data_IF_731140272080
#
_entry.id   IF_731140272080
#
_cell.length_a   1.000
_cell.length_b   1.000
_cell.length_c   1.000
_cell.angle_alpha   90.00
_cell.angle_beta   90.00
_cell.angle_gamma   90.00
#
_symmetry.space_group_name_H-M   'P 1'
#
loop_
_entity.id
_entity.type
_entity.pdbx_description
1 polymer ?
#
# COMPACT_ATOMS: atom_id res chain seq x y z
N UNK A 1 -13.84 19.93 1.93
CA UNK A 1 -13.07 20.29 1.11
C UNK A 1 -12.91 19.08 0.18
N UNK A 2 -13.18 19.21 -1.33
CA UNK A 2 -12.51 18.00 -1.87
C UNK A 2 -11.42 17.82 -1.95
N UNK A 3 -10.50 17.08 -1.73
CA UNK A 3 -9.20 16.29 -1.57
C UNK A 3 -8.99 17.09 -3.00
N UNK A 4 -8.18 17.71 -3.36
CA UNK A 4 -7.68 18.08 -4.52
C UNK A 4 -6.73 16.92 -5.22
N UNK A 5 -6.81 16.15 -6.15
CA UNK A 5 -6.42 15.11 -6.69
C UNK A 5 -4.87 15.46 -6.73
N UNK A 6 -4.06 14.79 -6.65
CA UNK A 6 -2.00 15.36 -6.81
C UNK A 6 -2.16 15.07 -8.19
N UNK A 7 -2.30 14.06 -8.74
CA UNK A 7 -2.37 13.93 -9.92
C UNK A 7 -3.42 15.00 -11.09
N UNK A 8 -2.84 14.48 -12.36
CA UNK A 8 -3.41 15.49 -13.20
C UNK A 8 -4.94 14.38 -14.10
N UNK A 9 -5.60 15.18 -14.70
CA UNK A 9 -6.80 14.12 -15.41
C UNK A 9 -6.13 13.41 -16.33
N UNK A 10 -5.25 13.41 -17.15
CA UNK A 10 -4.51 13.16 -17.82
C UNK A 10 -3.22 12.07 -17.77
N UNK A 11 -3.08 11.25 -17.28
CA UNK A 11 -1.92 10.82 -16.64
C UNK A 11 -0.48 10.74 -17.24
N UNK A 12 0.67 11.41 -17.20
CA UNK A 12 1.93 10.99 -17.66
C UNK A 12 2.17 9.89 -17.95
N UNK A 13 3.34 9.36 -18.91
CA UNK A 13 3.75 8.22 -19.18
C UNK A 13 4.65 8.32 -17.71
N UNK A 14 5.14 7.25 -17.57
CA UNK A 14 6.29 7.26 -16.45
C UNK A 14 7.87 7.51 -16.58
N UNK A 15 7.46 7.28 -18.00
CA UNK A 15 9.09 7.45 -18.74
C UNK A 15 9.29 8.89 -18.58
N UNK A 16 8.32 9.40 -18.91
CA UNK A 16 8.45 10.94 -19.58
C UNK A 16 8.84 11.79 -17.87
N UNK A 17 8.36 11.17 -16.70
CA UNK A 17 8.57 11.79 -15.39
C UNK A 17 9.80 11.42 -14.86
N UNK A 18 10.71 10.34 -15.62
CA UNK A 18 11.41 9.73 -15.28
C UNK A 18 12.62 10.24 -16.21
N UNK A 19 12.50 11.37 -17.29
CA UNK A 19 13.88 11.44 -18.02
C UNK A 19 14.81 12.68 -17.39
N UNK A 20 15.74 11.95 -16.43
CA UNK A 20 17.03 12.81 -15.88
C UNK A 20 17.34 12.25 -14.44
N UNK A 21 17.85 12.95 -13.96
CA UNK A 21 18.46 12.70 -12.76
C UNK A 21 17.43 13.40 -11.70
N UNK A 22 17.25 13.02 -10.60
CA UNK A 22 16.24 13.95 -9.77
C UNK A 22 16.67 15.22 -9.30
N UNK A 23 16.47 16.28 -9.09
CA UNK A 23 16.98 17.32 -8.58
C UNK A 23 16.21 18.07 -7.14
N UNK A 24 15.22 17.33 -7.08
CA UNK A 24 14.59 17.51 -5.78
C UNK A 24 13.72 16.70 -5.03
N UNK A 25 13.83 16.36 -3.39
CA UNK A 25 12.22 15.49 -3.16
C UNK A 25 11.09 15.34 -3.86
N UNK A 26 10.79 16.64 -3.85
CA UNK A 26 9.42 16.80 -4.85
C UNK A 26 9.51 16.33 -6.01
N UNK A 27 10.11 16.44 -7.19
CA UNK A 27 10.36 15.64 -8.22
C UNK A 27 10.66 13.92 -7.97
N UNK A 28 11.48 13.72 -7.31
CA UNK A 28 11.35 12.02 -7.30
C UNK A 28 9.81 11.62 -6.99
N UNK A 29 9.58 12.53 -5.13
CA UNK A 29 7.88 11.91 -5.01
C UNK A 29 6.93 11.93 -6.19
N UNK A 30 6.97 12.94 -7.37
CA UNK A 30 6.08 12.93 -8.02
C UNK A 30 6.36 11.93 -9.11
N UNK A 31 7.96 11.62 -9.21
CA UNK A 31 7.74 10.44 -10.40
C UNK A 31 7.26 8.95 -9.89
N UNK A 32 7.13 8.95 -8.47
CA UNK A 32 7.25 7.91 -7.59
C UNK A 32 5.31 7.47 -7.70
N UNK A 33 4.83 8.85 -6.98
CA UNK A 33 3.01 9.02 -7.49
C UNK A 33 2.53 7.94 -8.83
N UNK A 34 3.56 8.46 -10.02
CA UNK A 34 3.18 8.62 -11.06
C UNK A 34 3.17 6.72 -11.12
N UNK A 35 4.07 6.21 -11.04
CA UNK A 35 4.68 4.88 -11.25
C UNK A 35 3.15 4.27 -9.69
N UNK A 36 2.73 4.39 -8.87
CA UNK A 36 2.09 4.03 -8.26
C UNK A 36 1.25 4.07 -8.48
N UNK A 37 0.27 5.28 -9.75
CA UNK A 37 -0.93 5.47 -9.89
C UNK A 37 -1.34 4.38 -11.40
N UNK A 38 -0.28 3.58 -11.91
CA UNK A 38 -0.25 2.60 -12.93
C UNK A 38 -0.61 0.97 -11.93
N UNK A 39 0.12 1.03 -10.78
CA UNK A 39 0.21 0.24 -9.70
C UNK A 39 -1.31 -0.04 -9.18
N UNK A 40 -1.39 1.06 -8.48
CA UNK A 40 -2.82 1.44 -7.63
C UNK A 40 -3.36 2.69 -8.00
N UNK A 41 -4.46 2.60 -9.01
CA UNK A 41 -5.37 3.80 -9.81
C UNK A 41 -6.12 4.18 -8.47
N UNK A 42 -6.80 3.51 -7.92
CA UNK A 42 -7.86 3.72 -6.78
C UNK A 42 -7.21 4.24 -5.65
N UNK A 43 -5.95 4.63 -5.20
CA UNK A 43 -5.24 4.99 -3.91
C UNK A 43 -4.65 6.24 -4.22
N UNK A 44 -4.90 6.94 -5.13
CA UNK A 44 -4.15 8.24 -5.21
C UNK A 44 -5.35 9.07 -5.87
N UNK A 45 -5.96 8.71 -6.53
CA UNK A 45 -7.54 9.54 -7.34
C UNK A 45 -8.56 8.78 -6.48
N UNK A 46 -10.03 9.70 -6.08
CA UNK A 46 -11.03 9.17 -6.04
C UNK A 46 -12.18 9.43 -7.04
N UNK A 47 -11.63 10.27 -8.12
CA UNK A 47 -12.43 10.16 -9.38
C UNK A 47 -11.64 9.21 -10.49
N UNK A 48 -12.99 8.29 -10.81
CA UNK A 48 -12.66 7.51 -12.02
C UNK A 48 -11.57 7.94 -12.38
N UNK A 49 -10.39 8.18 -12.64
CA UNK A 49 -9.16 8.59 -13.78
C UNK A 49 -9.11 7.15 -15.29
N UNK A 50 -9.23 7.85 -16.00
CA UNK A 50 -9.57 6.88 -17.38
C UNK A 50 -8.33 6.09 -17.00
N UNK A 51 -8.51 4.88 -16.92
CA UNK A 51 -7.23 3.35 -16.53
C UNK A 51 -6.22 3.88 -17.32
N UNK A 52 -5.64 4.22 -16.51
CA UNK A 52 -3.89 4.04 -17.23
C UNK A 52 -3.69 3.54 -18.63
N UNK A 53 -3.10 3.70 -19.75
CA UNK A 53 -2.44 2.60 -20.69
C UNK A 53 -2.07 1.60 -19.96
N UNK A 54 -2.50 0.21 -20.79
CA UNK A 54 -1.50 -0.85 -20.39
C UNK A 54 -0.12 -0.73 -19.85
N UNK A 55 0.74 -0.73 -19.61
CA UNK A 55 1.73 -1.13 -19.79
C UNK A 55 2.21 -2.51 -19.53
N UNK A 56 3.40 -3.02 -19.98
CA UNK A 56 3.74 -4.57 -19.87
C UNK A 56 4.83 -4.28 -18.45
N UNK A 57 4.36 -5.44 -17.90
CA UNK A 57 5.08 -5.71 -16.67
C UNK A 57 6.40 -5.99 -16.53
N UNK A 58 7.12 -6.20 -17.45
CA UNK A 58 8.62 -5.90 -17.41
C UNK A 58 9.33 -4.33 -17.94
N UNK A 59 8.24 -3.81 -18.24
CA UNK A 59 8.44 -2.23 -18.66
C UNK A 59 8.10 -1.67 -17.36
N UNK A 60 7.44 -1.79 -16.61
CA UNK A 60 6.84 -1.46 -14.99
C UNK A 60 7.96 -1.87 -14.11
N UNK A 61 8.14 -3.00 -14.07
CA UNK A 61 9.91 -3.05 -13.10
C UNK A 61 10.90 -2.48 -13.72
N UNK A 62 11.53 -2.17 -14.87
CA UNK A 62 12.44 -1.78 -15.33
C UNK A 62 12.34 -0.50 -14.76
N UNK A 63 11.43 -0.02 -14.85
CA UNK A 63 10.82 1.78 -14.69
C UNK A 63 10.81 1.95 -13.05
N UNK A 64 10.27 0.79 -12.31
CA UNK A 64 10.76 1.01 -10.75
C UNK A 64 12.50 0.49 -10.33
N UNK A 65 12.83 -0.19 -11.34
CA UNK A 65 14.62 0.04 -10.40
C UNK A 65 15.06 1.72 -11.01
N UNK A 66 14.77 1.78 -12.54
CA UNK A 66 15.48 2.89 -12.67
C UNK A 66 15.05 3.92 -11.60
N UNK A 67 13.79 4.31 -11.61
CA UNK A 67 13.20 5.71 -10.38
C UNK A 67 14.32 4.83 -9.01
N UNK A 68 14.36 3.61 -8.55
CA UNK A 68 15.20 3.50 -7.19
C UNK A 68 17.15 4.30 -7.13
N UNK A 69 17.27 3.61 -8.87
CA UNK A 69 18.75 3.84 -9.30
C UNK A 69 19.12 5.33 -9.12
N UNK A 70 17.66 5.92 -9.71
CA UNK A 70 18.13 7.87 -9.64
C UNK A 70 18.05 8.68 -8.35
N UNK A 71 17.23 7.60 -7.36
CA UNK A 71 16.50 7.95 -5.94
C UNK A 71 17.50 8.10 -5.03
N UNK A 72 18.50 6.80 -5.19
CA UNK A 72 19.78 6.31 -4.20
C UNK A 72 20.60 7.57 -4.62
N UNK A 73 20.84 7.29 -5.67
CA UNK A 73 22.27 8.38 -6.83
C UNK A 73 21.64 10.51 -5.90
N UNK A 74 20.41 10.43 -6.13
CA UNK A 74 20.18 11.88 -5.61
C UNK A 74 20.24 11.73 -4.01
N UNK A 75 20.20 10.95 -3.03
CA UNK A 75 20.33 10.49 -1.73
C UNK A 75 21.75 11.13 -1.08
N UNK A 76 22.77 10.18 -2.09
CA UNK A 76 24.23 10.34 -2.17
C UNK A 76 24.91 11.49 -2.43
N UNK A 77 24.25 12.12 -3.15
CA UNK A 77 24.98 13.59 -3.67
C UNK A 77 24.92 14.62 -2.95
N UNK A 78 23.31 14.54 -2.04
CA UNK A 78 23.08 15.64 -1.18
C UNK A 78 22.86 15.45 0.10
N UNK A 79 23.79 14.51 0.65
CA UNK A 79 24.12 14.25 1.99
C UNK A 79 22.80 13.70 2.68
N UNK A 80 21.75 13.91 2.10
CA UNK A 80 19.80 13.87 2.22
C UNK A 80 19.89 12.31 3.07
N UNK A 81 20.91 11.32 2.74
CA UNK A 81 20.26 10.15 3.98
C UNK A 81 20.48 9.83 5.31
N UNK A 82 20.78 11.63 5.87
CA UNK A 82 20.77 11.38 7.00
C UNK A 82 19.88 13.16 7.75
N UNK A 83 19.63 13.93 6.55
CA UNK A 83 18.87 15.39 7.18
C UNK A 83 17.42 14.77 6.94
N UNK A 84 17.17 14.48 5.59
CA UNK A 84 15.26 14.78 5.70
C UNK A 84 14.66 13.12 5.74
N UNK A 85 15.32 12.66 7.05
CA UNK A 85 14.78 10.97 7.45
C UNK A 85 13.44 10.79 7.46
N UNK A 86 12.61 11.57 7.51
CA UNK A 86 11.18 11.03 7.74
C UNK A 86 10.62 11.29 6.29
N UNK A 87 10.78 12.31 5.53
CA UNK A 87 10.06 12.01 3.93
C UNK A 87 11.07 11.23 3.23
N UNK A 88 12.10 11.05 3.07
CA UNK A 88 13.09 9.78 2.51
C UNK A 88 12.64 8.53 3.69
N UNK A 89 12.45 8.21 4.13
CA UNK A 89 11.81 6.80 4.54
C UNK A 89 10.30 6.48 3.80
N UNK A 90 9.15 7.62 4.38
CA UNK A 90 8.33 7.99 3.80
C UNK A 90 8.36 7.19 2.42
N UNK A 91 9.11 7.92 1.66
CA UNK A 91 9.38 7.78 -0.32
C UNK A 91 9.65 6.00 -0.29
N UNK A 92 10.46 5.88 0.76
CA UNK A 92 10.74 4.30 0.72
C UNK A 92 10.05 3.20 1.25
N UNK A 93 9.28 3.40 2.15
CA UNK A 93 8.00 2.69 2.60
C UNK A 93 7.00 2.54 1.14
N UNK A 94 6.53 3.54 1.03
CA UNK A 94 5.57 3.83 -0.95
C UNK A 94 6.69 3.25 -2.00
N UNK A 95 7.64 3.31 -2.33
CA UNK A 95 8.57 2.16 -2.79
C UNK A 95 8.42 0.61 -2.46
N UNK A 96 8.82 0.03 -1.40
CA UNK A 96 8.46 -1.09 -1.43
C UNK A 96 7.38 -1.57 -1.09
N UNK A 97 5.98 -0.72 -1.02
CA UNK A 97 4.20 -0.95 -0.91
C UNK A 97 4.16 -1.35 -2.66
N UNK A 98 4.61 0.17 -3.49
CA UNK A 98 4.39 -0.45 -4.68
C UNK A 98 5.03 -2.03 -5.32
N UNK A 99 6.24 -2.27 -5.21
CA UNK A 99 6.86 -3.45 -5.83
C UNK A 99 5.83 -4.37 -4.91
N UNK A 100 5.85 -4.38 -3.56
CA UNK A 100 4.44 -5.96 -3.26
C UNK A 100 3.22 -5.55 -4.09
N UNK A 101 2.45 -4.67 -4.34
CA UNK A 101 1.41 -4.30 -5.33
C UNK A 101 1.68 -5.20 -6.67
N UNK A 102 2.89 -4.33 -6.89
CA UNK A 102 3.03 -4.56 -8.45
C UNK A 102 3.41 -6.47 -8.01
N UNK A 103 4.03 -6.65 -7.27
CA UNK A 103 4.30 -8.28 -7.68
C UNK A 103 2.94 -9.26 -7.58
N UNK A 104 1.75 -8.62 -6.91
CA UNK A 104 0.66 -8.82 -6.71
C UNK A 104 -0.42 -9.21 -7.95
N UNK A 105 -0.06 -8.04 -8.45
CA UNK A 105 -0.68 -7.79 -9.97
C UNK A 105 -0.46 -9.32 -11.04
N UNK A 106 0.66 -9.75 -10.94
CA UNK A 106 1.62 -10.55 -11.45
C UNK A 106 1.17 -12.84 -11.05
N UNK A 107 1.24 -12.40 -9.38
CA UNK A 107 1.20 -13.49 -9.23
C UNK A 107 -0.20 -13.83 -8.82
N UNK A 108 -0.70 -15.23 -9.26
CA UNK A 108 -1.51 -15.81 -8.78
C UNK A 108 -1.83 -16.55 -7.91
N UNK A 109 -0.64 -16.79 -7.20
CA UNK A 109 -0.10 -18.03 -5.62
C UNK A 109 -0.14 -16.84 -4.52
N UNK A 110 -1.25 -16.54 -3.58
CA UNK A 110 -1.08 -15.79 -2.52
C UNK A 110 0.27 -16.19 -1.48
N UNK A 111 0.68 -17.89 -1.39
CA UNK A 111 1.49 -18.27 -0.90
C UNK A 111 2.98 -17.88 -1.23
N UNK A 112 2.67 -16.91 -2.02
CA UNK A 112 4.78 -16.68 -2.58
C UNK A 112 4.73 -14.80 -1.91
N UNK A 113 3.64 -14.66 -0.97
CA UNK A 113 4.11 -13.23 -0.42
C UNK A 113 4.53 -13.56 0.96
N UNK A 114 4.56 -15.19 1.33
CA UNK A 114 5.33 -15.13 2.54
C UNK A 114 6.71 -15.14 2.48
N UNK A 115 7.77 -15.44 1.54
CA UNK A 115 8.76 -15.17 1.12
C UNK A 115 9.31 -13.83 1.62
N UNK A 116 8.03 -12.48 1.54
CA UNK A 116 7.96 -11.26 1.45
C UNK A 116 8.00 -10.45 3.42
N UNK A 117 8.07 -11.56 4.14
CA UNK A 117 7.89 -11.46 5.33
C UNK A 117 9.22 -10.48 6.15
N UNK A 118 10.73 -10.18 5.56
CA UNK A 118 11.29 -9.28 6.17
C UNK A 118 10.58 -7.82 5.54
N UNK A 119 10.32 -7.94 4.62
CA UNK A 119 10.07 -7.13 3.52
C UNK A 119 8.40 -6.03 4.47
N UNK A 120 7.67 -6.65 5.05
CA UNK A 120 6.58 -6.60 5.83
C UNK A 120 7.00 -5.55 7.17
N UNK A 121 7.83 -6.95 7.89
CA UNK A 121 8.64 -6.16 8.80
C UNK A 121 9.08 -5.07 9.12
N UNK A 122 9.74 -4.34 7.61
CA UNK A 122 10.51 -3.58 8.24
C UNK A 122 9.52 -2.31 7.52
N UNK A 123 8.53 -2.41 6.63
CA UNK A 123 7.27 -1.55 6.43
C UNK A 123 6.62 -0.91 7.96
N UNK A 124 6.59 -1.92 8.85
CA UNK A 124 5.96 -2.06 10.08
C UNK A 124 6.75 -1.38 10.77
N UNK A 125 7.97 -1.52 10.94
CA UNK A 125 9.13 -0.90 12.36
C UNK A 125 9.17 0.50 11.33
N UNK A 126 9.46 0.66 10.32
CA UNK A 126 9.78 2.19 9.94
C UNK A 126 7.97 3.29 9.57
N UNK A 127 7.05 2.53 9.54
CA UNK A 127 5.70 3.04 9.50
C UNK A 127 5.59 3.52 10.94
N UNK A 128 5.88 2.94 12.00
CA UNK A 128 5.75 3.29 13.83
C UNK A 128 6.91 4.48 13.81
N UNK A 129 7.96 4.14 13.47
CA UNK A 129 8.79 5.06 13.66
C UNK A 129 8.52 6.42 13.32
N UNK A 130 8.17 6.48 11.82
CA UNK A 130 7.50 7.47 11.28
C UNK A 130 6.40 8.72 12.21
N UNK A 131 5.34 7.59 12.68
CA UNK A 131 4.22 8.43 13.42
C UNK A 131 5.04 8.63 14.75
N UNK A 132 6.17 7.87 15.46
CA UNK A 132 6.28 8.52 16.68
C UNK A 132 6.95 9.65 16.43
N UNK A 133 8.16 10.37 15.05
CA UNK A 133 8.51 11.25 15.35
C UNK A 133 7.41 12.14 15.44
N UNK A 134 7.92 14.13 15.67
CA UNK A 134 6.89 15.00 16.13
C UNK A 134 6.43 15.72 14.47
N UNK A 135 6.98 15.44 13.77
CA UNK A 135 6.96 15.93 12.55
C UNK A 135 5.99 15.39 11.12
N UNK A 136 5.38 14.16 11.36
CA UNK A 136 3.76 13.71 10.60
C UNK A 136 2.97 14.18 11.29
N UNK A 137 2.52 14.94 12.38
CA UNK A 137 1.03 14.85 12.78
C UNK A 137 0.86 15.89 11.67
N UNK A 138 0.56 16.74 11.18
CA UNK A 138 0.91 17.83 10.09
C UNK A 138 0.67 17.73 8.31
N UNK A 139 1.07 16.02 8.09
CA UNK A 139 1.17 16.11 6.30
C UNK A 139 -0.15 16.10 5.74
N UNK A 140 -0.24 16.86 4.56
CA UNK A 140 -1.45 16.40 3.63
C UNK A 140 -1.30 15.35 2.47
N UNK A 141 -0.37 14.72 2.57
CA UNK A 141 -0.05 14.10 1.46
C UNK A 141 -0.35 12.77 2.10
N UNK A 142 -0.35 11.77 1.34
CA UNK A 142 -0.50 9.88 1.53
C UNK A 142 0.64 9.27 1.83
N UNK A 143 0.20 9.09 3.31
CA UNK A 143 1.23 9.03 4.73
C UNK A 143 1.68 7.15 4.84
N UNK A 144 1.19 7.04 6.00
CA UNK A 144 1.60 5.58 6.33
C UNK A 144 0.51 4.41 5.91
N UNK A 145 -1.07 5.29 5.97
CA UNK A 145 -2.04 4.25 6.21
C UNK A 145 -2.04 3.03 5.08
N UNK A 146 -1.61 3.01 3.45
CA UNK A 146 -1.43 2.28 2.83
C UNK A 146 -0.45 1.61 2.90
N UNK A 147 0.99 1.40 2.89
CA UNK A 147 1.82 1.02 3.67
C UNK A 147 1.24 -0.03 4.62
N UNK A 148 1.13 0.39 5.85
CA UNK A 148 0.49 -0.16 6.64
C UNK A 148 -0.77 -1.17 6.22
N UNK A 149 -1.86 -0.84 5.46
CA UNK A 149 -2.79 -1.59 4.92
C UNK A 149 -1.90 -2.81 4.03
N UNK A 150 -1.76 -2.58 3.20
CA UNK A 150 -0.67 -3.49 2.31
C UNK A 150 -0.27 -4.58 3.08
N UNK A 151 0.49 -4.11 3.70
CA UNK A 151 1.78 -4.81 4.70
C UNK A 151 0.48 -6.05 5.33
N UNK A 152 -0.42 -5.57 5.81
CA UNK A 152 -1.73 -6.36 6.96
C UNK A 152 -2.24 -7.22 5.75
N UNK A 153 -2.60 -6.78 4.56
CA UNK A 153 -3.34 -7.19 3.79
C UNK A 153 -2.66 -8.98 3.32
N UNK A 154 -1.46 -8.59 2.70
CA UNK A 154 -0.42 -9.55 2.06
C UNK A 154 0.24 -9.98 2.94
N UNK A 155 0.62 -10.20 4.12
CA UNK A 155 1.30 -10.61 4.98
C UNK A 155 0.43 -11.99 5.95
N UNK A 156 0.75 -12.87 5.70
CA UNK A 156 0.26 -13.73 6.79
C UNK A 156 0.82 -13.78 7.89
N UNK A 157 1.68 -13.52 8.30
CA UNK A 157 2.13 -13.58 9.66
C UNK A 157 1.64 -12.91 10.72
N UNK A 158 0.92 -13.91 11.48
CA UNK A 158 -0.09 -13.06 12.67
C UNK A 158 0.34 -11.90 13.47
N UNK A 159 1.55 -12.29 13.50
CA UNK A 159 1.90 -10.83 14.69
C UNK A 159 2.06 -9.82 13.69
N UNK A 160 2.41 -9.86 12.41
CA UNK A 160 3.11 -8.39 11.60
C UNK A 160 1.62 -7.63 10.91
N UNK A 161 0.52 -8.57 10.73
CA UNK A 161 -1.03 -8.28 10.33
C UNK A 161 -1.58 -7.64 12.01
N UNK A 162 -1.59 -8.05 12.54
CA UNK A 162 -2.06 -7.48 14.27
C UNK A 162 -1.39 -6.11 14.62
N UNK A 163 -0.28 -6.39 14.25
CA UNK A 163 0.53 -5.23 14.70
C UNK A 163 0.12 -3.97 13.50
N UNK A 164 0.16 -4.41 12.90
CA UNK A 164 -0.42 -3.10 11.31
C UNK A 164 -1.22 -2.59 11.80
N UNK A 165 -2.63 -3.23 12.22
CA UNK A 165 -3.67 -2.94 12.67
C UNK A 165 -4.02 -1.75 13.88
N UNK A 166 -3.11 -2.67 14.68
CA UNK A 166 -3.00 -2.31 15.82
C UNK A 166 -2.32 -0.59 15.62
N UNK A 167 -1.54 -0.77 15.09
CA UNK A 167 -0.87 0.65 14.56
C UNK A 167 -1.93 1.91 13.90
N UNK A 168 -2.39 1.34 12.98
CA UNK A 168 -3.93 1.95 12.52
C UNK A 168 -4.85 2.36 13.39
N UNK A 169 -5.16 2.16 13.82
CA UNK A 169 -5.91 2.22 15.47
C UNK A 169 -5.59 3.13 16.22
N UNK A 170 -4.36 3.12 17.15
CA UNK A 170 -3.73 4.04 17.98
C UNK A 170 -3.40 5.15 17.16
N UNK A 171 -3.15 5.46 15.89
CA UNK A 171 -3.42 6.85 14.82
C UNK A 171 -4.02 6.78 14.43
N UNK A 172 -5.75 7.30 14.51
CA UNK A 172 -6.07 7.73 13.59
C UNK A 172 -6.31 8.96 12.62
N UNK A 173 -6.47 8.52 11.55
CA UNK A 173 -5.83 9.59 10.65
C UNK A 173 -6.58 9.49 9.11
N UNK A 174 -6.91 10.48 8.20
CA UNK A 174 -7.30 10.08 6.84
C UNK A 174 -5.80 10.80 6.10
N UNK A 175 -5.79 9.82 4.83
CA UNK A 175 -4.22 10.30 4.29
C UNK A 175 -5.26 10.02 2.75
N UNK A 176 -5.60 11.58 1.82
CA UNK A 176 -5.91 11.22 0.93
C UNK A 176 -7.59 10.22 0.92
N UNK A 177 -7.77 9.23 0.21
CA UNK A 177 -8.64 8.21 0.09
C UNK A 177 -8.96 7.44 1.46
N UNK A 178 -8.00 7.38 2.09
CA UNK A 178 -7.55 6.53 3.03
C UNK A 178 -8.39 6.76 4.49
N UNK A 179 -9.10 6.06 5.14
CA UNK A 179 -9.32 6.56 6.73
C UNK A 179 -8.67 4.88 7.29
N UNK A 180 -7.63 5.32 8.22
CA UNK A 180 -6.70 4.36 8.84
C UNK A 180 -8.08 3.41 9.90
N UNK A 181 -9.06 3.84 10.23
CA UNK A 181 -9.68 2.67 11.07
C UNK A 181 -10.70 2.75 10.17
N UNK A 182 -11.64 2.84 8.87
CA UNK A 182 -12.01 2.11 7.88
C UNK A 182 -11.51 1.08 7.79
N UNK A 183 -10.01 1.35 7.08
CA UNK A 183 -8.97 0.08 6.98
C UNK A 183 -8.58 -0.65 8.06
N UNK A 184 -8.48 -0.87 9.20
CA UNK A 184 -8.48 -1.87 10.06
C UNK A 184 -9.62 -2.85 9.85
N UNK A 185 -10.79 -1.91 9.94
CA UNK A 185 -11.71 -2.45 10.04
C UNK A 185 -12.09 -4.18 9.07
N UNK A 186 -11.35 -3.36 7.83
CA UNK A 186 -11.42 -4.17 6.66
C UNK A 186 -9.89 -5.21 7.07
N UNK A 187 -8.90 -5.06 7.56
CA UNK A 187 -8.12 -6.11 7.31
C UNK A 187 -8.69 -7.29 8.55
N UNK A 188 -9.43 -6.48 9.89
CA UNK A 188 -9.73 -7.56 10.88
C UNK A 188 -10.38 -8.55 10.32
N UNK A 189 -11.25 -8.14 9.16
CA UNK A 189 -12.57 -9.41 8.55
C UNK A 189 -11.84 -10.03 7.54
N UNK A 190 -10.78 -9.68 6.71
CA UNK A 190 -9.28 -10.48 6.10
C UNK A 190 -8.81 -11.33 7.62
N UNK A 191 -8.63 -10.90 8.07
CA UNK A 191 -7.78 -11.83 9.11
C UNK A 191 -8.92 -12.92 9.33
N UNK A 192 -10.55 -12.30 9.92
CA UNK A 192 -11.50 -13.71 10.00
C UNK A 192 -11.89 -14.28 8.96
N UNK A 193 -11.80 -14.02 7.98
CA UNK A 193 -11.94 -15.01 6.87
C UNK A 193 -10.76 -16.08 6.40
N UNK A 194 -9.75 -15.38 6.35
CA UNK A 194 -8.64 -16.21 6.35
C UNK A 194 -8.24 -17.26 7.36
N UNK A 195 -8.40 -16.91 8.54
CA UNK A 195 -7.77 -17.39 9.72
C UNK A 195 -9.37 -18.53 10.53
N UNK A 196 -10.36 -18.75 9.86
CA UNK A 196 -11.67 -19.44 10.09
C UNK A 196 -11.53 -20.99 10.06
N UNK A 197 -11.45 -21.28 11.09
CA UNK A 197 -11.73 -22.59 11.05
C UNK A 197 -10.08 -23.20 11.46
N UNK A 198 -9.28 -22.17 11.43
CA UNK A 198 -7.88 -22.89 11.56
C UNK A 198 -7.05 -23.14 12.74
N UNK A 199 -8.05 -22.80 14.16
CA UNK A 199 -7.53 -22.74 15.18
C UNK A 199 -6.60 -21.49 15.80
N UNK A 200 -5.01 -21.93 16.75
CA UNK A 200 -4.26 -20.79 16.61
C UNK A 200 -3.42 -20.76 15.70
N UNK A 201 -3.23 -19.73 15.25
CA UNK A 201 -2.24 -19.32 13.91
C UNK A 201 -0.97 -19.13 14.29
N UNK A 202 0.22 -19.14 14.10
CA UNK A 202 1.03 -19.13 15.05
C UNK A 202 2.42 -18.60 13.85
N UNK A 203 2.21 -18.70 12.55
CA UNK A 203 2.99 -18.18 11.43
C UNK A 203 2.04 -18.15 9.88
N UNK A 204 2.58 -17.97 9.10
CA UNK A 204 1.99 -17.66 7.64
C UNK A 204 1.85 -18.98 6.90
N UNK A 205 2.98 -20.06 7.33
CA UNK A 205 2.30 -21.19 6.94
C UNK A 205 1.26 -21.81 7.45
N UNK A 206 0.64 -21.52 8.22
CA UNK A 206 -0.70 -22.07 9.16
C UNK A 206 -2.00 -21.69 8.34
N UNK A 207 -1.68 -20.61 7.29
CA UNK A 207 -2.83 -20.19 6.38
C UNK A 207 -2.56 -20.50 5.08
N UNK A 208 -3.42 -21.89 4.76
CA UNK A 208 -3.14 -22.49 3.20
C UNK A 208 -3.47 -21.53 2.43
N UNK A 209 -3.46 -21.33 0.97
CA UNK A 209 -3.22 -21.03 -0.01
C UNK A 209 -4.87 -20.74 -0.09
N UNK A 210 -5.54 -21.88 -0.33
CA UNK A 210 -6.80 -22.19 -0.56
C UNK A 210 -7.84 -20.99 0.84
N UNK A 211 -7.27 -20.70 1.39
CA UNK A 211 -8.46 -19.81 2.40
C UNK A 211 -7.65 -18.46 2.18
N UNK A 212 -6.48 -18.07 1.72
CA UNK A 212 -5.71 -16.76 1.49
C UNK A 212 -7.18 -16.28 0.20
N UNK A 213 -7.11 -14.55 0.10
CA UNK A 213 -7.90 -14.18 -0.20
C UNK A 213 -6.81 -13.26 -1.22
N UNK A 214 -7.11 -13.74 -2.25
CA UNK A 214 -6.20 -13.34 -3.98
C UNK A 214 -6.78 -11.86 -4.31
N UNK A 215 -8.46 -11.80 -4.58
CA UNK A 215 -9.07 -10.33 -4.65
C UNK A 215 -10.04 -10.10 -4.16
N UNK A 216 -10.09 -8.52 -3.91
CA UNK A 216 -11.22 -7.93 -2.61
C UNK A 216 -12.08 -7.07 -3.98
N UNK A 217 -13.58 -6.55 -3.06
CA UNK A 217 -14.00 -5.43 -3.96
C UNK A 217 -14.68 -4.74 -1.98
N UNK A 218 -13.77 -3.64 -2.41
CA UNK A 218 -14.13 -2.22 -1.43
C UNK A 218 -14.61 -1.39 -1.08
N UNK A 219 -15.97 -1.12 -0.73
CA UNK A 219 -16.68 0.30 -0.90
C UNK A 219 -16.49 1.16 0.69
N UNK A 220 -15.65 2.07 0.80
CA UNK A 220 -15.67 2.93 1.71
C UNK A 220 -16.65 3.93 2.07
N UNK A 221 -17.67 4.24 2.77
CA UNK A 221 -18.82 4.98 3.18
C UNK A 221 -18.24 5.57 4.23
N UNK A 222 -16.78 6.80 4.09
CA UNK A 222 -16.30 7.60 5.35
C UNK A 222 -17.35 8.74 6.15
N UNK A 223 -18.34 8.87 5.37
CA UNK A 223 -18.90 10.10 6.25
C UNK A 223 -20.07 8.94 7.24
N UNK A 224 -20.56 8.27 6.61
CA UNK A 224 -21.90 7.30 7.59
C UNK A 224 -20.86 6.17 8.12
N UNK A 225 -19.38 6.01 8.38
CA UNK A 225 -18.49 5.18 8.64
C UNK A 225 -18.80 3.68 8.14
N UNK A 226 -18.97 3.34 6.91
CA UNK A 226 -19.61 2.06 6.58
C UNK A 226 -18.60 1.41 5.83
N UNK A 227 -18.09 0.21 5.97
CA UNK A 227 -17.77 -0.43 4.43
C UNK A 227 -18.02 -1.35 3.90
N UNK A 228 -18.36 -1.61 2.75
CA UNK A 228 -18.94 -2.89 1.42
C UNK A 228 -18.08 -3.66 1.30
N UNK A 229 -17.53 -4.62 1.56
CA UNK A 229 -16.85 -5.80 1.53
C UNK A 229 -17.63 -6.49 1.12
N UNK A 230 -16.37 -7.44 -0.35
CA UNK A 230 -16.63 -8.35 -1.10
C UNK A 230 -15.17 -9.60 -1.18
N UNK A 231 -14.96 -10.82 -1.04
CA UNK A 231 -13.80 -11.14 -1.15
C UNK A 231 -13.98 -12.44 -1.76
N UNK A 232 -13.16 -12.90 -2.78
CA UNK A 232 -12.32 -13.91 -3.11
C UNK A 232 -11.46 -14.62 -2.69
N UNK A 233 -11.53 -15.84 -2.43
CA UNK A 233 -10.54 -16.92 -1.67
C UNK A 233 -9.71 -17.64 -3.46
N UNK A 234 -8.60 -17.60 -3.22
CA UNK A 234 -7.50 -18.61 -3.97
C UNK A 234 -8.30 -19.74 -4.36
N UNK A 235 -8.69 -20.32 -5.49
CA UNK A 235 -8.90 -21.20 -5.76
C UNK A 235 -10.60 -21.88 -5.49
N UNK A 236 -11.32 -20.32 -5.19
CA UNK A 236 -12.90 -20.11 -5.12
C UNK A 236 -13.36 -20.12 -6.65
N UNK A 237 -14.08 -20.20 -6.55
CA UNK A 237 -15.27 -20.71 -7.85
C UNK A 237 -16.03 -19.73 -7.93
N UNK A 238 -16.19 -18.75 -6.88
CA UNK A 238 -16.89 -17.31 -6.94
C UNK A 238 -16.34 -16.26 -5.66
N UNK A 239 -16.92 -15.19 -5.73
CA UNK A 239 -16.87 -14.06 -4.32
C UNK A 239 -17.80 -14.59 -3.74
N UNK A 240 -17.43 -14.39 -2.44
CA UNK A 240 -17.75 -14.77 -1.31
C UNK A 240 -19.03 -13.48 -1.09
N UNK A 241 -19.74 -13.49 0.02
CA UNK A 241 -20.86 -13.05 0.88
C UNK A 241 -20.60 -11.35 0.80
N UNK A 242 -21.44 -10.79 0.17
CA UNK A 242 -21.01 -9.10 0.79
C UNK A 242 -21.65 -8.82 1.99
N UNK A 243 -20.65 -8.15 2.55
CA UNK A 243 -20.51 -7.90 4.19
C UNK A 243 -20.58 -6.42 4.15
N UNK A 244 -21.65 -5.75 5.27
CA UNK A 244 -21.39 -4.90 5.65
C UNK A 244 -21.01 -4.48 6.69
N UNK A 245 -19.51 -3.54 7.05
CA UNK A 245 -18.89 -3.15 8.20
C UNK A 245 -19.28 -1.86 8.54
N UNK A 246 -18.80 -1.21 9.58
CA UNK A 246 -19.49 0.04 10.30
C UNK A 246 -18.17 0.15 11.34
N UNK A 247 -17.04 1.27 11.70
CA UNK A 247 -16.46 1.39 13.19
C UNK A 247 -16.56 2.82 13.22
#
# INVERSE_FOLDING_TARGET
MPIKSILPEKMPWPSEESTGHFTSLQEARRALDVLLAYVLPETISPKRMERPRYIPPFDLTRLFDDWSEKFTTFLAKHDLSKQALPRVTLMNLWFSTARIIFASTFSTDEITFDALLGEFTHIINKAEELLLSSETRYSVDIGVVPPLYYAALKCRDPFIRRRAITILQATPRREAGWDSLGASCVLEEVIRIEENGLGVVMSQYDVPGSARICDMHVVTDVENKKVCLKALQQGASGWGQKKILTW
#
